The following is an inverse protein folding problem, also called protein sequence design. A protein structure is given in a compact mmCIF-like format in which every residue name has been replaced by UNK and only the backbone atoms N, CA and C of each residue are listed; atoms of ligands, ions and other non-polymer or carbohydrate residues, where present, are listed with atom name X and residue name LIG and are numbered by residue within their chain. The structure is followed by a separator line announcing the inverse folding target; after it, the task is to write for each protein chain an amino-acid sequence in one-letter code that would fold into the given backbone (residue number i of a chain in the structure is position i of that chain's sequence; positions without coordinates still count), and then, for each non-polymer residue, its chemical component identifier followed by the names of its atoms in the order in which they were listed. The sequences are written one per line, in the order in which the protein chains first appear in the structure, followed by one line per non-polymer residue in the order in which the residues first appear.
data_IF_835858167810
#
_entry.id   IF_835858167810
#
_cell.length_a   1.000
_cell.length_b   1.000
_cell.length_c   1.000
_cell.angle_alpha   90.00
_cell.angle_beta   90.00
_cell.angle_gamma   90.00
#
_symmetry.space_group_name_H-M   'P 1'
#
loop_
_entity.id
_entity.type
_entity.pdbx_description
1 polymer ?
#
# COMPACT_ATOMS: atom_id res chain seq x y z
N UNK A 1 4.96 17.45 -21.70
CA UNK A 1 3.69 16.65 -20.89
C UNK A 1 4.38 15.23 -20.79
N UNK A 2 5.26 14.30 -19.39
CA UNK A 2 5.57 12.98 -19.66
C UNK A 2 4.53 12.31 -19.02
N UNK A 3 3.88 11.61 -19.92
CA UNK A 3 2.97 10.36 -19.51
C UNK A 3 4.27 9.29 -18.92
N UNK A 4 3.48 9.36 -17.39
CA UNK A 4 4.51 8.13 -16.70
C UNK A 4 3.40 6.54 -17.09
N UNK A 5 3.87 5.84 -17.82
CA UNK A 5 3.94 4.39 -17.64
C UNK A 5 4.33 3.80 -16.21
N UNK A 6 2.71 3.45 -15.70
CA UNK A 6 2.80 2.63 -14.37
C UNK A 6 2.59 1.24 -15.22
N UNK A 7 3.74 0.70 -14.91
CA UNK A 7 3.93 -1.07 -14.85
C UNK A 7 3.22 -1.73 -13.39
N UNK A 8 1.87 -1.54 -13.08
CA UNK A 8 1.43 -2.57 -11.68
C UNK A 8 2.06 -3.91 -11.62
N UNK A 9 3.42 -4.43 -11.10
CA UNK A 9 3.59 -5.34 -10.63
C UNK A 9 3.31 -5.89 -9.99
N UNK A 10 2.20 -6.29 -9.16
CA UNK A 10 1.51 -6.76 -7.55
C UNK A 10 0.51 -7.57 -8.25
N UNK A 11 0.30 -9.35 -8.01
CA UNK A 11 -0.60 -10.04 -8.26
C UNK A 11 -1.74 -9.50 -6.69
N UNK A 12 -2.80 -8.89 -7.30
CA UNK A 12 -3.88 -8.76 -6.76
C UNK A 12 -4.58 -10.20 -6.51
N UNK A 13 -3.88 -11.29 -5.66
CA UNK A 13 -4.46 -12.33 -5.24
C UNK A 13 -5.46 -12.05 -4.60
N UNK A 14 -7.05 -12.09 -4.59
CA UNK A 14 -7.81 -11.55 -3.47
C UNK A 14 -8.87 -12.96 -3.50
N UNK A 15 -8.95 -13.56 -2.39
CA UNK A 15 -9.82 -14.68 -2.55
C UNK A 15 -10.03 -14.62 -0.59
N UNK A 16 -11.57 -13.85 -0.43
CA UNK A 16 -12.18 -14.71 0.95
C UNK A 16 -12.68 -13.66 2.40
N UNK A 17 -13.44 -12.69 2.11
CA UNK A 17 -14.78 -12.77 3.44
C UNK A 17 -13.82 -12.46 4.84
N UNK A 18 -12.40 -12.76 5.13
CA UNK A 18 -11.85 -12.78 6.67
C UNK A 18 -11.51 -11.76 7.03
N UNK A 19 -11.66 -10.66 6.85
CA UNK A 19 -11.05 -9.20 6.97
C UNK A 19 -9.78 -9.14 6.49
N UNK A 20 -9.28 -9.72 5.78
CA UNK A 20 -8.01 -9.48 4.80
C UNK A 20 -8.20 -8.53 3.73
N UNK A 21 -7.06 -7.48 3.97
CA UNK A 21 -7.91 -5.93 2.96
C UNK A 21 -6.86 -6.39 1.66
N UNK A 22 -7.42 -5.77 0.73
CA UNK A 22 -7.30 -5.34 -0.75
C UNK A 22 -7.33 -4.01 -1.26
N UNK A 23 -6.01 -4.07 -1.83
CA UNK A 23 -5.93 -2.25 -2.47
C UNK A 23 -6.28 -2.34 -4.02
N UNK A 24 -6.83 -1.50 -3.94
CA UNK A 24 -7.18 -1.32 -5.82
C UNK A 24 -7.15 -0.05 -5.93
N UNK A 25 -7.52 0.41 -7.28
CA UNK A 25 -7.33 1.74 -7.88
C UNK A 25 -6.34 2.46 -7.99
N UNK A 26 -4.95 2.21 -7.69
CA UNK A 26 -3.80 2.06 -7.59
C UNK A 26 -3.00 3.26 -8.61
N UNK A 27 -3.17 4.83 -8.08
CA UNK A 27 -2.67 5.79 -9.27
C UNK A 27 -1.63 6.82 -8.25
N UNK A 28 -0.97 7.01 -9.72
CA UNK A 28 0.35 7.94 -9.25
C UNK A 28 0.68 8.69 -10.66
N UNK A 29 0.62 10.25 -9.98
CA UNK A 29 0.33 11.68 -10.96
C UNK A 29 1.38 12.74 -10.36
N UNK A 30 1.92 12.90 -11.48
CA UNK A 30 2.95 14.23 -11.64
C UNK A 30 4.52 13.80 -11.53
N UNK A 31 5.59 15.03 -10.83
CA UNK A 31 6.70 14.63 -11.21
C UNK A 31 7.24 14.18 -9.65
N UNK A 32 8.65 13.71 -9.56
CA UNK A 32 9.02 12.97 -8.57
C UNK A 32 9.19 13.73 -7.11
N UNK A 33 9.11 15.24 -7.64
CA UNK A 33 9.19 16.52 -6.31
C UNK A 33 7.83 16.62 -5.79
N UNK A 34 6.79 16.34 -6.35
CA UNK A 34 5.32 16.47 -5.76
C UNK A 34 4.50 15.27 -6.24
N UNK A 35 4.43 14.13 -6.21
CA UNK A 35 3.58 12.96 -6.90
C UNK A 35 2.92 13.02 -6.22
N UNK A 36 1.22 12.72 -6.50
CA UNK A 36 -0.11 12.18 -6.52
C UNK A 36 -0.32 10.65 -6.37
N UNK A 37 -0.27 10.66 -5.11
CA UNK A 37 -0.52 8.67 -4.99
C UNK A 37 -2.22 8.68 -4.23
N UNK A 38 -2.49 7.94 -5.28
CA UNK A 38 -3.79 7.58 -4.69
C UNK A 38 -4.36 6.25 -4.62
N UNK A 39 -5.03 5.38 -3.56
CA UNK A 39 -5.19 4.17 -3.93
C UNK A 39 -7.06 3.85 -2.82
N UNK A 40 -7.22 2.56 -3.00
CA UNK A 40 -8.65 2.50 -2.43
C UNK A 40 -7.82 1.44 -1.22
N UNK A 41 -8.64 0.98 -0.17
CA UNK A 41 -8.12 0.04 0.87
C UNK A 41 -9.54 -0.61 1.25
N UNK A 42 -9.76 -2.04 1.19
CA UNK A 42 -11.23 -2.62 1.70
C UNK A 42 -11.28 -3.71 2.41
N UNK A 43 -11.87 -4.17 3.17
CA UNK A 43 -11.67 -5.42 4.19
C UNK A 43 -13.06 -5.24 4.51
N UNK A 44 -13.29 -6.57 4.22
CA UNK A 44 -14.55 -7.38 4.51
C UNK A 44 -14.57 -8.31 5.60
N UNK A 45 -15.67 -8.38 6.52
CA UNK A 45 -15.74 -9.33 7.53
C UNK A 45 -14.10 -9.17 9.06
N UNK A 46 -13.86 -7.88 9.11
CA UNK A 46 -12.90 -7.93 9.95
C UNK A 46 -13.59 -7.47 11.27
N UNK A 47 -13.19 -8.09 12.85
CA UNK A 47 -13.87 -8.02 14.04
C UNK A 47 -13.88 -6.19 14.40
N UNK A 48 -14.99 -6.16 15.60
CA UNK A 48 -15.10 -4.51 15.68
C UNK A 48 -14.17 -4.05 16.39
N UNK A 49 -13.02 -4.70 17.29
CA UNK A 49 -11.87 -4.61 17.81
C UNK A 49 -10.48 -4.45 17.42
N UNK A 50 -10.62 -5.11 15.92
CA UNK A 50 -9.61 -5.05 15.38
C UNK A 50 -9.25 -3.71 14.26
N UNK A 51 -7.85 -3.61 13.66
CA UNK A 51 -7.26 -2.44 12.81
C UNK A 51 -6.94 -3.42 11.48
N UNK A 52 -7.03 -2.42 10.66
CA UNK A 52 -6.33 -2.25 9.21
C UNK A 52 -5.18 -1.26 9.67
N UNK A 53 -3.57 -1.72 9.56
CA UNK A 53 -2.78 -0.83 9.32
C UNK A 53 -2.39 -0.88 7.93
N UNK A 54 -2.28 0.69 7.76
CA UNK A 54 -2.06 0.87 6.09
C UNK A 54 -0.59 1.84 6.03
N UNK A 55 0.78 1.34 5.44
CA UNK A 55 1.54 1.91 5.34
C UNK A 55 2.18 2.07 3.86
N UNK A 56 2.60 3.48 3.09
CA UNK A 56 3.19 3.69 2.54
C UNK A 56 5.02 3.82 2.18
N UNK A 57 5.63 3.20 1.82
CA UNK A 57 7.16 3.64 1.58
C UNK A 57 8.17 3.86 0.62
N UNK A 58 8.82 3.95 0.57
CA UNK A 58 9.63 4.64 -0.61
C UNK A 58 10.63 3.62 -0.66
N UNK A 59 10.70 2.82 -2.00
CA UNK A 59 11.56 1.45 -2.05
C UNK A 59 12.46 1.94 -3.43
N UNK A 60 13.69 1.15 -3.17
CA UNK A 60 15.18 0.84 -4.08
C UNK A 60 14.33 -0.13 -5.70
N UNK A 61 15.40 0.13 -6.08
CA UNK A 61 14.86 -0.85 -7.79
C UNK A 61 14.50 -1.88 -7.49
N UNK A 62 15.16 -2.41 -6.37
CA UNK A 62 14.32 -4.07 -5.75
C UNK A 62 12.90 -4.00 -5.36
N UNK A 63 12.32 -2.82 -5.56
CA UNK A 63 11.26 -2.99 -5.02
C UNK A 63 10.79 -3.44 -3.47
N UNK A 64 11.94 -3.62 -2.29
CA UNK A 64 11.63 -4.66 -1.20
C UNK A 64 12.66 -3.54 -0.26
N UNK A 65 13.88 -2.85 -0.60
CA UNK A 65 14.57 -1.96 0.48
C UNK A 65 13.71 -0.93 0.61
N UNK A 66 13.64 -0.53 2.02
CA UNK A 66 13.05 0.93 2.18
C UNK A 66 14.01 1.75 1.81
N UNK A 67 13.50 3.28 1.06
CA UNK A 67 14.86 4.43 1.76
C UNK A 67 14.76 5.14 2.58
N UNK A 68 15.41 4.73 3.51
CA UNK A 68 15.33 5.44 5.26
C UNK A 68 15.58 6.61 5.33
N UNK A 69 16.61 7.92 4.32
CA UNK A 69 16.32 9.23 4.39
C UNK A 69 15.17 9.68 3.54
N UNK A 70 13.85 9.03 3.44
CA UNK A 70 12.60 10.16 2.74
C UNK A 70 11.75 10.19 3.73
N UNK A 71 11.77 11.14 4.71
CA UNK A 71 10.59 11.16 5.64
C UNK A 71 9.61 11.42 5.22
N UNK A 72 8.74 10.58 3.98
CA UNK A 72 7.45 10.87 3.89
C UNK A 72 6.55 9.41 3.55
N UNK A 73 6.81 8.77 4.38
CA UNK A 73 5.98 7.77 4.89
C UNK A 73 5.16 7.92 5.34
N UNK A 74 3.39 7.29 4.59
CA UNK A 74 2.06 7.33 4.81
C UNK A 74 2.13 6.20 6.31
N UNK A 75 1.70 6.07 7.23
CA UNK A 75 1.09 5.37 8.20
C UNK A 75 -0.52 5.24 8.76
N UNK A 76 -1.37 4.48 8.53
CA UNK A 76 -2.93 5.04 9.05
C UNK A 76 -3.23 4.13 9.58
N UNK A 77 -3.99 3.51 10.77
CA UNK A 77 -4.88 2.49 10.86
C UNK A 77 -6.46 2.67 10.75
N UNK A 78 -6.90 1.72 10.33
CA UNK A 78 -8.51 1.54 10.03
C UNK A 78 -9.06 0.58 10.60
N UNK A 79 -10.37 1.56 11.74
CA UNK A 79 -11.35 0.84 12.02
C UNK A 79 -12.55 0.25 10.90
N UNK A 80 -12.62 -1.44 11.39
CA UNK A 80 -14.22 -1.49 10.59
C UNK A 80 -15.32 -0.66 11.06
N UNK A 81 -16.31 -0.47 10.61
CA UNK A 81 -17.71 0.17 10.72
C UNK A 81 -18.43 -1.15 11.48
N UNK A 82 -19.87 -0.54 11.60
CA UNK A 82 -20.52 -1.94 12.62
C UNK A 82 -21.01 -3.15 11.85
N UNK A 83 -20.74 -3.02 10.48
CA UNK A 83 -20.81 -4.57 10.01
C UNK A 83 -19.45 -4.99 9.32
N UNK A 84 -18.32 -4.82 9.80
CA UNK A 84 -17.29 -5.26 10.39
C UNK A 84 -16.47 -4.90 8.39
N UNK A 85 -16.66 -3.68 7.92
CA UNK A 85 -16.24 -3.31 6.92
C UNK A 85 -15.60 -2.31 6.89
N UNK A 86 -14.49 -2.51 6.44
CA UNK A 86 -12.88 -1.11 6.68
C UNK A 86 -13.46 -0.82 4.57
N UNK A 87 -13.48 0.70 4.33
CA UNK A 87 -13.34 0.88 3.18
C UNK A 87 -13.03 2.47 2.98
N UNK A 88 -12.17 2.74 2.51
CA UNK A 88 -11.15 4.02 2.82
C UNK A 88 -10.57 4.34 1.18
N UNK A 89 -10.81 5.22 0.97
CA UNK A 89 -9.75 6.11 -0.30
C UNK A 89 -8.79 6.99 0.47
N UNK A 90 -7.72 6.95 -0.02
CA UNK A 90 -6.92 7.41 0.22
C UNK A 90 -5.76 8.24 -1.16
N UNK A 91 -5.20 9.77 -0.77
CA UNK A 91 -4.83 10.76 -1.52
C UNK A 91 -4.44 11.30 -0.88
N UNK A 92 -3.06 11.60 -1.23
CA UNK A 92 -1.80 12.24 -0.53
C UNK A 92 -0.75 12.59 -1.61
N UNK A 93 -0.25 13.75 -0.85
CA UNK A 93 1.07 14.30 -2.15
C UNK A 93 2.13 13.37 -1.54
N UNK A 94 3.41 13.21 -2.00
CA UNK A 94 4.23 12.68 -1.56
C UNK A 94 5.61 12.89 -1.98
N UNK A 95 6.65 13.20 -1.68
CA UNK A 95 7.86 13.36 -2.76
C UNK A 95 8.89 11.95 -2.13
N UNK A 96 9.25 11.93 -3.57
CA UNK A 96 10.02 10.40 -3.85
C UNK A 96 11.52 11.41 -4.09
N UNK A 97 12.76 10.56 -2.68
CA UNK A 97 14.20 10.83 -2.74
C UNK A 97 14.60 10.32 -4.04
N UNK A 98 15.80 10.74 -4.03
CA UNK A 98 16.31 10.70 -5.67
C UNK A 98 16.77 9.18 -5.86
N UNK A 99 17.36 8.83 -4.88
CA UNK A 99 17.63 7.58 -4.39
C UNK A 99 16.57 6.35 -4.58
N UNK A 100 14.61 6.57 -4.63
CA UNK A 100 14.13 5.68 -4.42
C UNK A 100 13.79 5.20 -6.11
N UNK A 101 13.17 4.15 -6.15
CA UNK A 101 12.94 3.60 -7.56
C UNK A 101 11.46 3.08 -7.78
N UNK A 102 10.87 3.29 -6.54
CA UNK A 102 9.60 2.60 -6.85
C UNK A 102 8.48 3.12 -5.14
N UNK A 103 7.42 2.36 -5.11
CA UNK A 103 6.68 2.72 -3.95
C UNK A 103 5.88 1.46 -3.52
N UNK A 104 5.91 1.08 -2.21
CA UNK A 104 5.12 0.06 -1.63
C UNK A 104 3.96 0.55 -1.25
N UNK A 105 3.05 -0.18 -1.13
CA UNK A 105 1.99 0.34 -0.38
C UNK A 105 1.58 -1.09 0.85
N UNK A 106 1.17 -1.21 1.94
CA UNK A 106 0.99 -2.38 2.62
C UNK A 106 0.09 -1.98 3.16
N UNK A 107 -0.67 -3.18 3.24
CA UNK A 107 -2.19 -2.98 4.08
C UNK A 107 -2.16 -4.22 5.18
N UNK A 108 -2.31 -4.66 6.49
CA UNK A 108 -2.19 -5.70 7.10
C UNK A 108 -3.38 -5.59 8.26
N UNK A 109 -3.48 -6.62 8.12
CA UNK A 109 -4.63 -6.59 9.59
C UNK A 109 -3.58 -6.67 11.03
N UNK A 110 -3.81 -5.65 11.79
CA UNK A 110 -3.16 -5.24 13.24
C UNK A 110 -3.42 -6.87 14.14
N UNK A 111 -2.89 -7.67 13.74
CA UNK A 111 -3.15 -8.69 15.10
C UNK A 111 -1.54 -8.97 15.98
N UNK A 112 -1.66 -9.62 16.34
CA UNK A 112 -0.82 -9.85 17.76
C UNK A 112 0.43 -9.51 17.97
N UNK A 113 0.99 -9.43 16.64
CA UNK A 113 2.71 -8.78 16.88
C UNK A 113 3.43 -9.76 16.28
N UNK A 114 2.86 -10.28 15.55
CA UNK A 114 4.10 -11.61 14.30
C UNK A 114 4.52 -10.63 13.12
N UNK A 115 5.45 -10.66 12.75
CA UNK A 115 6.02 -10.28 11.64
C UNK A 115 5.67 -10.98 10.47
N UNK A 116 4.07 -10.88 10.14
CA UNK A 116 3.73 -11.42 8.68
C UNK A 116 4.04 -11.03 6.97
N UNK A 117 5.20 -11.68 6.60
CA UNK A 117 5.65 -11.46 5.46
C UNK A 117 5.22 -11.64 4.59
N UNK A 118 5.10 -10.35 3.42
CA UNK A 118 3.81 -10.11 2.11
C UNK A 118 4.08 -11.69 1.22
N UNK A 119 4.68 -12.42 1.45
CA UNK A 119 4.57 -14.23 0.99
C UNK A 119 3.66 -14.79 1.61
N UNK A 120 3.07 -14.89 2.96
CA UNK A 120 2.82 -16.02 3.23
C UNK A 120 0.86 -16.12 2.86
N UNK A 121 0.79 -17.91 2.57
CA UNK A 121 -0.87 -18.05 2.18
C UNK A 121 -1.58 -18.24 3.22
N UNK A 122 -1.59 -17.50 4.56
CA UNK A 122 -2.02 -17.01 6.01
C UNK A 122 -3.35 -16.08 5.68
N UNK A 123 -4.60 -17.18 6.18
CA UNK A 123 -5.51 -16.45 6.11
C UNK A 123 -6.09 -15.13 6.84
N UNK A 124 -4.68 -14.64 7.03
CA UNK A 124 -5.11 -13.26 7.98
C UNK A 124 -3.70 -12.34 7.21
N UNK A 125 -3.07 -12.82 6.13
CA UNK A 125 -1.81 -12.55 5.40
C UNK A 125 -2.10 -10.79 5.04
N UNK A 126 -1.19 -10.25 4.66
CA UNK A 126 -0.99 -8.94 4.26
C UNK A 126 -1.37 -8.72 2.83
N UNK A 127 -1.66 -7.45 2.06
CA UNK A 127 -1.60 -7.82 0.73
C UNK A 127 -0.97 -6.08 0.91
N UNK A 128 0.08 -6.38 -0.45
CA UNK A 128 0.83 -5.68 -0.50
C UNK A 128 0.93 -5.27 -2.14
N UNK A 129 1.55 -4.03 -2.67
CA UNK A 129 1.29 -3.59 -4.15
C UNK A 129 2.54 -2.53 -4.15
N UNK A 130 3.10 -3.30 -4.89
CA UNK A 130 4.52 -2.54 -5.75
C UNK A 130 4.85 -1.97 -6.69
N UNK A 131 5.15 -1.05 -7.04
CA UNK A 131 5.44 -0.55 -8.76
C UNK A 131 6.83 0.13 -8.44
N UNK A 132 7.53 0.42 -10.10
CA UNK A 132 8.38 1.54 -10.24
C UNK A 132 7.82 2.70 -10.70
N UNK A 133 8.33 3.69 -10.09
CA UNK A 133 8.05 5.44 -11.03
C UNK A 133 9.17 5.16 -11.32
N UNK A 134 9.24 5.03 -13.14
CA UNK A 134 9.91 5.07 -14.05
C UNK A 134 10.04 6.76 -14.47
N UNK A 135 10.79 7.25 -14.80
CA UNK A 135 11.37 8.65 -15.63
C UNK A 135 11.66 8.28 -17.12
N UNK A 136 10.85 8.06 -17.93
CA UNK A 136 11.65 8.09 -19.37
C UNK A 136 11.99 9.70 -19.21
N UNK A 137 13.97 9.16 -19.35
CA UNK A 137 14.84 10.28 -19.80
C UNK A 137 14.33 9.88 -21.68
#
# INVERSE_FOLDING_TARGET
MVALSVAVLGAADAAGGNGRPTITDVKVDGPRSNLKLSFNVKADGVQSDATIEVSVTAVRADLATPVQDGVDDYSSQLRPNDKGVVEQRVSMAMSLPSQAEGISIEALNAGDGTEDQCQEHSKRGPTCTRFRVSTNT
#
